data_IF_429161929726
#
_entry.id   IF_429161929726
#
_cell.length_a   1.000
_cell.length_b   1.000
_cell.length_c   1.000
_cell.angle_alpha   90.00
_cell.angle_beta   90.00
_cell.angle_gamma   90.00
#
_symmetry.space_group_name_H-M   'P 1'
#
loop_
_entity.id
_entity.type
_entity.pdbx_description
1 polymer ?
#
# COMPACT_ATOMS: atom_id res chain seq x y z
N UNK A 1 -21.53 41.53 -4.54
CA UNK A 1 -20.53 41.03 -3.49
C UNK A 1 -20.65 39.34 -2.92
N UNK A 2 -21.46 38.51 -3.55
CA UNK A 2 -21.70 37.13 -2.84
C UNK A 2 -20.28 36.30 -4.46
N UNK A 3 -21.26 37.20 -5.38
CA UNK A 3 -20.31 36.56 -6.50
C UNK A 3 -19.04 36.93 -6.71
N UNK A 4 -18.20 37.85 -6.08
CA UNK A 4 -16.58 38.12 -5.79
C UNK A 4 -16.16 37.12 -4.96
N UNK A 5 -16.80 37.27 -4.17
CA UNK A 5 -16.44 35.81 -3.07
C UNK A 5 -16.06 34.51 -3.66
N UNK A 6 -17.26 34.25 -4.38
CA UNK A 6 -17.41 33.00 -5.12
C UNK A 6 -15.99 32.37 -5.97
N UNK A 7 -15.32 33.75 -6.98
CA UNK A 7 -14.21 33.50 -7.68
C UNK A 7 -13.28 33.44 -6.79
N UNK A 8 -12.82 34.33 -5.76
CA UNK A 8 -12.07 33.98 -5.05
C UNK A 8 -11.70 32.98 -4.16
N UNK A 9 -12.62 32.11 -4.09
CA UNK A 9 -12.29 30.65 -3.22
C UNK A 9 -12.57 29.75 -4.29
N UNK A 10 -12.77 29.86 -5.06
CA UNK A 10 -12.70 28.99 -6.68
C UNK A 10 -10.73 29.09 -7.47
N UNK A 11 -10.04 30.96 -7.13
CA UNK A 11 -9.33 30.23 -7.42
C UNK A 11 -7.91 30.01 -6.04
N UNK A 12 -8.59 30.31 -4.87
CA UNK A 12 -8.43 29.53 -4.11
C UNK A 12 -7.53 27.70 -3.97
N UNK A 13 -9.10 27.22 -4.28
CA UNK A 13 -9.35 26.10 -4.51
C UNK A 13 -8.19 25.28 -5.48
N UNK A 14 -8.02 26.24 -6.63
CA UNK A 14 -7.00 25.23 -8.20
C UNK A 14 -6.19 25.41 -7.12
N UNK A 15 -5.21 26.72 -6.52
CA UNK A 15 -4.75 26.82 -6.26
C UNK A 15 -3.79 26.10 -5.33
N UNK A 16 -4.87 25.30 -4.09
CA UNK A 16 -4.17 24.26 -3.14
C UNK A 16 -3.93 23.16 -4.09
N UNK A 17 -4.61 23.21 -5.34
CA UNK A 17 -5.01 21.46 -6.12
C UNK A 17 -3.60 21.16 -6.21
N UNK A 18 -3.18 22.43 -7.35
CA UNK A 18 -1.86 22.76 -7.84
C UNK A 18 -0.96 22.26 -7.11
N UNK A 19 -0.73 23.28 -5.84
CA UNK A 19 0.34 22.87 -5.27
C UNK A 19 0.36 21.58 -4.02
N UNK A 20 -0.62 20.98 -4.41
CA UNK A 20 -0.65 19.69 -3.80
C UNK A 20 0.10 18.39 -4.96
N UNK A 21 0.03 19.02 -5.90
CA UNK A 21 0.05 17.99 -7.23
C UNK A 21 1.83 17.84 -7.32
N UNK A 22 2.36 19.38 -7.20
CA UNK A 22 3.89 19.38 -7.42
C UNK A 22 4.43 19.47 -5.86
N UNK A 23 4.06 18.93 -5.34
CA UNK A 23 5.00 18.99 -3.77
C UNK A 23 5.23 17.36 -3.58
N UNK A 24 4.50 16.48 -4.04
CA UNK A 24 4.69 14.44 -4.17
C UNK A 24 5.81 14.55 -4.59
N UNK A 25 6.48 15.00 -5.43
CA UNK A 25 8.14 14.86 -6.32
C UNK A 25 9.05 14.80 -5.02
N UNK A 26 9.30 15.29 -3.78
CA UNK A 26 10.25 15.53 -3.63
C UNK A 26 10.62 15.33 -1.56
N UNK A 27 10.08 14.02 -1.25
CA UNK A 27 10.29 14.05 0.46
C UNK A 27 10.37 12.41 0.17
N UNK A 28 11.46 11.90 -0.52
CA UNK A 28 12.13 11.05 -0.14
C UNK A 28 13.49 10.94 -0.13
N UNK A 29 14.15 11.17 0.36
CA UNK A 29 15.41 11.55 0.73
C UNK A 29 16.32 12.52 1.80
N UNK A 30 16.16 11.72 2.93
CA UNK A 30 17.08 11.82 3.91
C UNK A 30 17.04 10.89 5.21
N UNK A 31 17.82 10.16 4.81
CA UNK A 31 18.36 9.08 5.83
C UNK A 31 19.29 7.96 5.00
N UNK A 32 20.57 8.72 4.44
CA UNK A 32 21.82 7.80 4.25
C UNK A 32 23.25 9.16 3.77
N UNK A 33 23.62 8.98 5.08
CA UNK A 33 24.93 9.58 4.54
C UNK A 33 25.89 9.58 6.40
N UNK A 34 25.86 8.06 6.45
CA UNK A 34 27.12 7.84 7.40
C UNK A 34 27.50 6.38 7.85
N UNK A 35 28.32 6.05 6.98
CA UNK A 35 29.29 4.69 7.34
C UNK A 35 29.90 4.41 5.86
N UNK A 36 30.96 5.32 5.29
CA UNK A 36 31.69 4.87 4.46
C UNK A 36 33.48 4.78 4.68
N UNK A 37 33.43 4.74 6.40
CA UNK A 37 34.51 5.10 6.49
C UNK A 37 35.95 3.92 7.57
N UNK A 38 34.77 2.67 7.26
CA UNK A 38 35.43 1.65 8.32
C UNK A 38 36.00 0.41 7.13
N UNK A 39 36.71 0.92 6.06
CA UNK A 39 36.91 -0.53 4.86
C UNK A 39 38.42 -0.94 4.89
N UNK A 40 39.29 -0.29 5.53
CA UNK A 40 40.82 -0.25 5.36
C UNK A 40 41.90 -0.51 6.78
N UNK A 41 41.19 -1.74 7.18
CA UNK A 41 42.40 -2.72 8.49
C UNK A 41 42.28 -4.19 8.18
N UNK A 42 43.13 -4.56 8.55
CA UNK A 42 42.46 -6.11 8.14
C UNK A 42 41.54 -6.47 9.08
N UNK A 43 40.24 -6.63 9.15
CA UNK A 43 39.04 -6.93 9.60
C UNK A 43 39.35 -8.81 9.94
N UNK A 44 39.95 -8.72 11.00
CA UNK A 44 40.14 -10.28 11.24
C UNK A 44 39.12 -10.71 12.33
N UNK A 45 37.95 -10.87 12.06
CA UNK A 45 37.02 -11.26 13.62
C UNK A 45 37.68 -12.92 14.30
N UNK A 46 38.27 -12.20 15.41
CA UNK A 46 38.98 -13.94 16.09
C UNK A 46 38.26 -14.89 16.70
N UNK A 47 37.04 -13.87 16.87
CA UNK A 47 36.02 -14.55 18.16
C UNK A 47 34.37 -14.23 17.50
N UNK A 48 33.89 -15.49 17.23
CA UNK A 48 32.45 -15.46 16.33
C UNK A 48 31.52 -15.20 17.31
N UNK A 49 31.19 -15.46 18.98
CA UNK A 49 30.77 -15.59 20.19
C UNK A 49 29.72 -14.09 19.75
N UNK A 50 30.52 -13.01 19.76
CA UNK A 50 29.61 -11.62 19.85
C UNK A 50 29.03 -11.64 18.38
N UNK A 51 28.97 -11.94 17.70
CA UNK A 51 28.75 -11.67 16.02
C UNK A 51 27.42 -12.51 15.75
N UNK A 52 26.91 -11.56 15.15
CA UNK A 52 25.17 -11.85 14.26
C UNK A 52 25.07 -11.96 13.18
N UNK A 53 24.46 -12.76 12.42
CA UNK A 53 24.12 -12.15 10.90
C UNK A 53 22.67 -12.46 10.74
N UNK A 54 22.19 -11.77 10.21
CA UNK A 54 20.91 -11.65 9.21
C UNK A 54 20.81 -12.01 7.56
N UNK A 55 20.65 -12.80 7.11
CA UNK A 55 20.22 -12.90 5.81
C UNK A 55 19.24 -12.11 5.27
N UNK A 56 19.29 -11.15 4.72
CA UNK A 56 17.87 -10.58 4.33
C UNK A 56 17.24 -10.45 3.02
N UNK A 57 17.75 -11.01 2.54
CA UNK A 57 17.15 -11.22 0.74
C UNK A 57 18.82 -12.04 0.07
N UNK A 58 17.83 -12.82 -1.00
CA UNK A 58 18.37 -13.45 -2.50
C UNK A 58 18.58 -12.54 -3.80
N UNK A 59 19.37 -12.29 -4.12
CA UNK A 59 19.07 -11.25 -5.53
C UNK A 59 19.99 -11.55 -6.57
N UNK A 60 19.68 -11.04 -7.89
CA UNK A 60 20.37 -11.23 -9.10
C UNK A 60 21.23 -10.15 -9.24
N UNK A 61 22.52 -10.08 -8.88
CA UNK A 61 23.53 -8.92 -8.73
C UNK A 61 24.32 -9.15 -9.84
N UNK A 62 24.99 -8.15 -10.78
CA UNK A 62 25.88 -8.03 -11.88
C UNK A 62 25.83 -9.61 -12.51
N UNK A 63 24.57 -10.55 -12.89
CA UNK A 63 24.16 -11.57 -13.33
C UNK A 63 24.83 -12.64 -12.60
N UNK A 64 24.62 -12.56 -11.20
CA UNK A 64 25.62 -13.39 -10.26
C UNK A 64 24.32 -13.51 -8.93
N UNK A 65 23.87 -14.65 -8.82
CA UNK A 65 22.57 -15.02 -7.60
C UNK A 65 23.56 -14.52 -5.92
N UNK A 66 23.04 -13.65 -5.59
CA UNK A 66 23.92 -13.56 -4.18
C UNK A 66 22.84 -13.25 -3.12
N UNK A 67 23.36 -13.45 -1.78
CA UNK A 67 22.63 -13.54 -0.79
C UNK A 67 22.72 -12.37 0.05
N UNK A 68 22.13 -11.03 -0.32
CA UNK A 68 22.55 -10.01 0.83
C UNK A 68 21.92 -10.24 2.26
N UNK A 69 23.30 -10.33 3.00
CA UNK A 69 23.05 -10.00 4.53
C UNK A 69 23.75 -8.83 5.57
N UNK A 70 23.19 -8.83 6.72
CA UNK A 70 23.79 -7.76 7.80
C UNK A 70 24.54 -8.55 8.76
N UNK A 71 25.84 -8.28 8.90
CA UNK A 71 26.66 -8.64 10.20
C UNK A 71 26.12 -7.96 11.34
N UNK A 72 26.05 -8.22 12.30
CA UNK A 72 26.03 -7.30 13.72
C UNK A 72 26.78 -7.28 14.88
N UNK A 73 27.22 -6.47 15.41
CA UNK A 73 28.13 -6.54 16.54
C UNK A 73 27.31 -7.07 17.77
N UNK A 74 27.56 -7.62 18.93
CA UNK A 74 27.08 -7.95 20.06
C UNK A 74 25.83 -8.90 20.10
N UNK A 75 25.60 -9.99 19.49
CA UNK A 75 25.07 -11.03 19.60
C UNK A 75 23.79 -11.28 20.42
N UNK A 76 23.45 -10.88 21.81
CA UNK A 76 23.10 -10.46 22.67
C UNK A 76 21.45 -10.17 22.45
N UNK A 77 21.74 -9.08 21.39
CA UNK A 77 20.78 -8.01 20.79
C UNK A 77 20.29 -8.55 19.69
N UNK A 78 20.09 -9.80 19.34
CA UNK A 78 19.68 -10.46 18.06
C UNK A 78 19.11 -9.12 17.07
N UNK A 79 20.33 -8.87 16.39
CA UNK A 79 20.07 -7.82 15.35
C UNK A 79 19.29 -6.45 15.54
N UNK A 80 18.98 -5.99 16.47
CA UNK A 80 18.08 -4.72 16.58
C UNK A 80 18.71 -3.61 16.68
N UNK A 81 20.28 -3.64 17.29
CA UNK A 81 20.98 -2.64 16.72
C UNK A 81 21.62 -2.56 15.74
N UNK A 82 22.16 -1.44 15.83
CA UNK A 82 22.91 -0.85 13.75
C UNK A 82 23.87 -1.76 13.59
N UNK A 83 23.82 -2.41 11.97
CA UNK A 83 24.61 -3.90 11.61
C UNK A 83 26.06 -2.54 11.38
N UNK A 84 26.85 -3.72 11.43
CA UNK A 84 28.66 -3.14 11.20
C UNK A 84 28.06 -2.71 9.71
N UNK A 85 28.57 -3.60 8.66
CA UNK A 85 27.50 -3.63 7.49
C UNK A 85 26.53 -4.42 6.85
N UNK A 86 26.25 -3.76 5.86
CA UNK A 86 25.44 -4.62 4.44
C UNK A 86 26.21 -5.48 3.01
N UNK A 87 26.53 -6.61 3.62
CA UNK A 87 27.28 -7.30 2.33
C UNK A 87 26.37 -8.06 1.24
N UNK A 88 26.98 -8.98 0.61
CA UNK A 88 26.47 -9.83 -0.42
C UNK A 88 27.72 -10.77 -0.72
N UNK A 89 27.04 -11.69 -0.77
CA UNK A 89 27.95 -13.30 -0.77
C UNK A 89 27.52 -14.08 -1.92
N UNK A 90 28.04 -14.93 -2.97
CA UNK A 90 27.61 -15.56 -3.55
C UNK A 90 26.15 -16.79 -3.18
N UNK A 91 25.55 -17.09 -3.67
CA UNK A 91 24.09 -18.17 -3.00
C UNK A 91 25.16 -19.47 -2.71
N UNK A 92 25.89 -20.08 -3.75
CA UNK A 92 26.74 -21.22 -3.45
C UNK A 92 27.15 -21.46 -1.76
N UNK A 93 28.07 -20.34 -2.25
CA UNK A 93 29.18 -19.75 -0.86
C UNK A 93 28.65 -19.95 0.84
N UNK A 94 27.13 -18.71 0.59
CA UNK A 94 26.75 -18.65 1.71
C UNK A 94 25.83 -19.49 2.10
N UNK A 95 25.45 -20.61 1.12
CA UNK A 95 24.59 -21.65 1.33
C UNK A 95 25.46 -22.78 2.12
N UNK A 96 27.03 -23.39 1.61
CA UNK A 96 27.87 -24.35 1.81
C UNK A 96 28.21 -23.52 3.69
N UNK A 97 28.88 -22.75 3.77
CA UNK A 97 28.26 -22.14 5.25
C UNK A 97 27.46 -22.23 6.00
N UNK A 98 26.37 -22.07 5.76
CA UNK A 98 25.03 -22.49 6.43
C UNK A 98 24.63 -23.79 6.62
N UNK A 99 24.78 -24.58 5.70
CA UNK A 99 24.54 -26.25 5.76
C UNK A 99 25.73 -26.63 6.16
N UNK A 100 26.88 -26.10 6.23
CA UNK A 100 27.97 -26.93 7.41
C UNK A 100 27.82 -26.57 8.83
N UNK A 101 27.08 -25.46 9.39
CA UNK A 101 27.22 -24.95 10.69
C UNK A 101 25.31 -25.68 10.81
N UNK A 102 24.30 -25.83 10.15
CA UNK A 102 23.54 -26.80 10.42
C UNK A 102 24.15 -28.24 10.54
N UNK A 103 24.40 -28.64 9.61
CA UNK A 103 25.12 -30.09 10.04
C UNK A 103 25.82 -30.26 11.12
N UNK A 104 27.17 -29.18 11.76
CA UNK A 104 27.49 -29.26 13.30
C UNK A 104 26.13 -29.43 14.03
N UNK A 105 25.46 -28.18 14.12
CA UNK A 105 24.10 -28.06 15.15
C UNK A 105 23.73 -29.56 15.70
N UNK A 106 23.30 -30.29 14.22
CA UNK A 106 22.45 -31.24 14.21
C UNK A 106 23.63 -31.95 14.93
N UNK A 107 24.97 -32.52 14.81
CA UNK A 107 25.68 -33.73 15.37
C UNK A 107 25.97 -33.35 17.36
N UNK A 108 25.70 -31.67 17.53
CA UNK A 108 26.19 -31.35 18.94
C UNK A 108 24.71 -31.88 19.55
N UNK A 109 23.27 -31.95 19.04
CA UNK A 109 22.18 -32.67 19.30
C UNK A 109 22.20 -33.99 19.74
N UNK A 110 23.71 -35.02 19.03
CA UNK A 110 23.53 -36.24 19.14
C UNK A 110 22.74 -36.84 17.78
N UNK A 111 22.47 -36.16 16.90
CA UNK A 111 21.91 -36.45 15.51
C UNK A 111 23.28 -36.99 14.73
N UNK A 112 24.06 -38.20 15.00
CA UNK A 112 25.22 -38.44 14.25
C UNK A 112 24.46 -39.23 12.86
N UNK A 113 23.53 -39.55 12.70
CA UNK A 113 23.23 -39.59 11.00
C UNK A 113 22.32 -38.11 10.55
N UNK A 114 22.57 -37.44 10.45
CA UNK A 114 22.48 -36.06 9.86
C UNK A 114 22.75 -36.61 8.21
N UNK A 115 22.14 -36.69 7.23
CA UNK A 115 21.82 -36.49 5.79
C UNK A 115 21.56 -34.96 5.52
N UNK A 116 22.74 -34.59 4.62
CA UNK A 116 22.38 -33.25 4.32
C UNK A 116 21.14 -33.22 2.79
N UNK A 117 20.40 -32.28 2.62
CA UNK A 117 19.04 -32.69 1.51
C UNK A 117 19.81 -32.81 0.49
N UNK A 118 18.89 -33.98 -0.18
CA UNK A 118 19.61 -33.89 -1.92
C UNK A 118 19.78 -32.92 -2.71
N UNK A 119 19.23 -31.28 -2.27
CA UNK A 119 19.06 -30.08 -3.27
C UNK A 119 20.51 -30.10 -2.45
N UNK A 120 21.16 -29.89 -1.57
CA UNK A 120 22.79 -29.29 -1.23
C UNK A 120 23.57 -29.98 -2.50
N UNK A 121 23.47 -30.85 -3.57
CA UNK A 121 24.46 -31.08 -4.64
C UNK A 121 24.84 -29.87 -5.10
N UNK A 122 23.50 -29.01 -5.32
CA UNK A 122 23.24 -28.28 -6.25
C UNK A 122 23.82 -26.78 -5.96
N UNK A 123 24.92 -27.02 -4.74
CA UNK A 123 25.73 -25.77 -4.42
C UNK A 123 26.41 -25.96 -5.44
N UNK A 124 27.30 -26.87 -5.87
CA UNK A 124 28.17 -26.83 -6.64
C UNK A 124 27.30 -26.88 -8.30
N UNK A 125 27.98 -26.69 -9.19
CA UNK A 125 27.83 -26.21 -10.76
C UNK A 125 27.02 -27.99 -11.23
N UNK A 126 26.20 -28.33 -11.60
CA UNK A 126 25.99 -29.96 -11.64
C UNK A 126 25.54 -29.90 -12.85
N UNK A 127 25.88 -30.80 -13.60
CA UNK A 127 25.60 -31.18 -15.31
C UNK A 127 24.43 -32.46 -15.40
N UNK A 128 23.50 -32.35 -15.92
CA UNK A 128 22.44 -33.12 -16.19
C UNK A 128 21.86 -33.14 -17.50
N UNK A 129 21.38 -34.17 -18.20
CA UNK A 129 21.43 -34.13 -19.69
C UNK A 129 19.31 -34.11 -19.92
N UNK A 130 19.22 -33.46 -20.05
CA UNK A 130 17.48 -32.84 -20.05
C UNK A 130 17.31 -32.43 -21.82
N UNK A 131 16.42 -33.45 -22.32
CA UNK A 131 16.05 -33.49 -23.44
C UNK A 131 17.19 -33.58 -24.79
N UNK A 132 18.57 -34.46 -24.46
CA UNK A 132 19.46 -34.94 -25.26
C UNK A 132 20.14 -33.77 -25.35
N UNK A 133 20.16 -32.29 -24.42
CA UNK A 133 21.21 -31.19 -24.16
C UNK A 133 21.71 -31.65 -22.68
N UNK A 134 22.81 -30.75 -22.49
CA UNK A 134 23.25 -30.51 -21.02
C UNK A 134 22.97 -29.67 -21.34
N UNK A 135 22.66 -29.78 -19.52
CA UNK A 135 22.53 -28.31 -19.09
C UNK A 135 22.92 -28.42 -17.65
N UNK A 136 23.18 -27.18 -17.12
CA UNK A 136 23.86 -27.37 -15.37
C UNK A 136 23.01 -26.36 -14.13
N UNK A 137 23.04 -27.12 -13.39
CA UNK A 137 22.24 -27.07 -12.27
C UNK A 137 22.67 -26.35 -10.97
N UNK A 138 22.40 -25.08 -10.45
CA UNK A 138 23.07 -24.72 -9.31
C UNK A 138 22.03 -23.97 -8.48
N UNK A 139 22.11 -24.04 -7.42
CA UNK A 139 21.50 -23.12 -6.58
C UNK A 139 21.23 -21.56 -5.79
N UNK A 140 20.55 -21.40 -6.98
CA UNK A 140 20.26 -19.67 -6.86
C UNK A 140 18.87 -18.73 -6.28
N UNK A 141 19.21 -17.84 -7.04
CA UNK A 141 17.38 -16.60 -5.98
C UNK A 141 16.77 -17.20 -6.78
N UNK A 142 15.40 -17.39 -6.41
CA UNK A 142 13.85 -17.84 -7.03
C UNK A 142 13.23 -16.78 -7.56
N UNK A 143 12.91 -16.31 -8.81
CA UNK A 143 12.60 -15.47 -9.62
C UNK A 143 11.06 -15.41 -8.89
N UNK A 144 11.02 -13.80 -8.89
CA UNK A 144 10.00 -13.31 -8.04
C UNK A 144 9.96 -13.24 -6.85
N UNK A 145 10.27 -13.80 -6.30
CA UNK A 145 10.48 -14.06 -4.46
C UNK A 145 12.05 -13.32 -4.15
N UNK A 146 12.59 -12.89 -3.08
CA UNK A 146 14.01 -12.08 -2.34
C UNK A 146 13.79 -12.96 -1.39
N UNK A 147 13.05 -14.28 -0.95
CA UNK A 147 13.16 -14.64 0.44
C UNK A 147 13.49 -16.31 0.59
N UNK A 148 13.64 -16.90 -1.17
CA UNK A 148 13.13 -18.04 -1.03
C UNK A 148 14.72 -18.65 -2.26
N UNK A 149 14.97 -19.93 -2.17
CA UNK A 149 16.06 -20.66 -3.06
C UNK A 149 15.39 -21.40 -4.04
N UNK A 150 15.95 -21.33 -5.18
CA UNK A 150 15.35 -22.76 -5.90
C UNK A 150 16.94 -23.11 -6.93
N UNK A 151 16.48 -24.24 -7.77
CA UNK A 151 17.71 -24.73 -8.40
C UNK A 151 17.27 -24.53 -10.27
N UNK A 152 18.31 -23.37 -10.32
CA UNK A 152 18.72 -22.51 -11.35
C UNK A 152 19.15 -23.45 -12.44
N UNK A 153 18.85 -23.10 -13.54
CA UNK A 153 19.59 -23.87 -15.04
C UNK A 153 20.23 -23.08 -15.89
N UNK A 154 21.86 -23.51 -15.88
CA UNK A 154 22.89 -22.75 -16.98
C UNK A 154 22.83 -23.51 -18.09
N UNK A 155 23.38 -22.44 -18.86
CA UNK A 155 24.31 -22.99 -20.12
C UNK A 155 25.35 -23.50 -20.19
N UNK A 156 25.90 -23.24 -19.01
CA UNK A 156 27.76 -22.74 -19.47
C UNK A 156 28.12 -24.17 -17.67
N UNK A 157 29.26 -24.55 -18.07
CA UNK A 157 29.70 -25.34 -17.00
C UNK A 157 30.16 -24.41 -15.49
N UNK A 158 30.05 -23.21 -15.98
CA UNK A 158 30.52 -22.22 -14.69
C UNK A 158 29.05 -21.49 -13.90
N UNK A 159 27.94 -21.94 -14.41
CA UNK A 159 26.85 -21.86 -14.10
C UNK A 159 26.65 -20.14 -14.11
N UNK A 160 27.33 -19.24 -14.76
CA UNK A 160 27.35 -18.42 -15.43
C UNK A 160 26.29 -17.16 -15.98
N UNK A 161 25.72 -17.89 -17.20
CA UNK A 161 24.64 -17.76 -17.55
C UNK A 161 23.48 -18.10 -17.70
N UNK A 162 22.67 -18.04 -16.88
CA UNK A 162 21.23 -18.65 -16.83
C UNK A 162 20.41 -19.04 -18.11
N UNK A 163 20.19 -20.43 -18.44
CA UNK A 163 19.09 -20.43 -19.31
C UNK A 163 17.86 -20.12 -19.59
N UNK A 164 17.53 -18.95 -20.19
CA UNK A 164 16.20 -18.79 -20.09
C UNK A 164 15.40 -18.76 -21.35
N UNK A 165 14.45 -20.13 -21.67
CA UNK A 165 13.63 -20.29 -22.16
C UNK A 165 12.34 -20.52 -21.99
N UNK A 166 11.53 -19.77 -22.46
CA UNK A 166 9.37 -19.71 -22.25
C UNK A 166 9.59 -19.13 -20.97
N UNK A 167 10.79 -18.20 -20.17
CA UNK A 167 10.88 -17.68 -19.42
C UNK A 167 10.63 -18.11 -17.92
N UNK A 168 11.30 -19.67 -17.85
CA UNK A 168 11.47 -20.22 -16.61
C UNK A 168 13.15 -20.63 -16.83
N UNK A 169 13.87 -20.26 -15.63
CA UNK A 169 15.12 -20.59 -15.66
C UNK A 169 15.33 -21.57 -14.01
N UNK A 170 13.58 -21.45 -13.05
CA UNK A 170 13.97 -22.33 -12.08
C UNK A 170 13.11 -24.02 -12.61
N UNK A 171 14.40 -24.82 -12.25
CA UNK A 171 13.58 -26.42 -12.28
C UNK A 171 13.05 -26.81 -11.71
N UNK A 172 11.98 -27.65 -11.83
CA UNK A 172 10.90 -27.68 -11.18
C UNK A 172 11.86 -29.04 -9.83
N UNK A 173 12.93 -28.69 -9.37
CA UNK A 173 13.57 -29.45 -8.88
C UNK A 173 13.19 -28.91 -7.15
N UNK A 174 13.01 -29.41 -5.94
CA UNK A 174 11.96 -28.92 -4.78
C UNK A 174 13.65 -28.43 -3.99
N UNK A 175 14.33 -27.20 -4.01
CA UNK A 175 14.99 -26.78 -3.01
C UNK A 175 14.22 -26.52 -1.53
N UNK A 176 12.78 -26.55 -1.39
CA UNK A 176 12.29 -26.36 0.21
C UNK A 176 12.75 -26.90 1.26
N UNK A 177 13.66 -28.10 1.07
CA UNK A 177 14.29 -28.51 2.06
C UNK A 177 15.23 -27.90 2.49
N UNK A 178 15.56 -26.77 1.90
CA UNK A 178 16.92 -25.80 2.39
C UNK A 178 16.36 -24.53 2.62
N UNK A 179 16.04 -24.07 4.06
CA UNK A 179 15.05 -23.24 4.31
C UNK A 179 16.33 -22.19 4.89
N UNK A 180 17.37 -21.11 3.96
CA UNK A 180 17.57 -20.25 4.70
C UNK A 180 16.67 -19.24 5.51
N UNK A 181 17.12 -19.04 6.83
CA UNK A 181 16.01 -18.22 7.70
C UNK A 181 16.12 -16.28 7.63
N UNK A 182 15.88 -16.41 5.95
CA UNK A 182 15.72 -14.78 5.72
C UNK A 182 14.90 -13.78 6.91
N UNK A 183 15.76 -12.71 6.58
CA UNK A 183 14.54 -11.66 7.85
C UNK A 183 15.22 -12.06 9.38
N UNK A 184 15.51 -13.12 9.70
CA UNK A 184 15.83 -14.00 10.87
C UNK A 184 17.07 -13.72 11.43
N UNK A 185 17.58 -12.82 12.29
CA UNK A 185 18.54 -13.22 12.81
C UNK A 185 19.13 -14.61 13.67
N UNK A 186 20.56 -14.68 13.21
CA UNK A 186 21.47 -16.14 13.41
C UNK A 186 22.22 -15.90 14.19
N UNK A 187 22.79 -16.14 15.06
CA UNK A 187 23.96 -16.39 15.79
C UNK A 187 24.68 -16.88 15.05
N UNK A 188 26.39 -16.06 15.34
CA UNK A 188 27.41 -16.65 14.13
C UNK A 188 28.17 -18.64 15.18
N UNK A 189 27.66 -18.58 16.42
CA UNK A 189 27.84 -19.28 16.96
C UNK A 189 26.10 -19.92 18.01
N UNK A 190 25.93 -20.92 18.01
CA UNK A 190 24.78 -21.51 18.54
C UNK A 190 25.64 -22.50 19.63
N UNK A 191 24.98 -22.20 20.78
CA UNK A 191 25.34 -22.88 21.98
C UNK A 191 24.59 -24.11 22.70
N UNK A 192 24.86 -25.70 21.79
CA UNK A 192 23.74 -26.49 22.26
C UNK A 192 24.28 -27.21 23.47
N UNK A 193 23.46 -27.25 24.53
CA UNK A 193 22.92 -28.30 25.89
C UNK A 193 24.19 -29.37 25.76
N UNK A 194 25.42 -29.72 25.24
CA UNK A 194 25.94 -30.92 24.93
C UNK A 194 26.10 -31.81 27.25
N UNK A 195 26.03 -33.28 27.35
CA UNK A 195 26.36 -33.45 28.17
C UNK A 195 27.94 -33.33 28.77
N UNK A 196 28.06 -32.96 29.99
CA UNK A 196 29.29 -32.80 30.99
C UNK A 196 30.32 -33.28 30.31
N UNK A 197 29.80 -34.61 29.92
CA UNK A 197 31.00 -35.54 29.89
C UNK A 197 31.63 -35.60 28.45
N UNK A 198 31.17 -34.84 27.87
CA UNK A 198 31.20 -34.30 26.38
C UNK A 198 32.41 -33.29 26.13
N UNK A 199 32.14 -32.29 26.86
CA UNK A 199 32.23 -30.54 26.55
C UNK A 199 34.48 -30.81 27.25
N UNK A 200 35.47 -30.51 26.42
CA UNK A 200 35.97 -30.21 26.94
C UNK A 200 36.63 -28.77 26.41
N UNK A 201 37.70 -27.97 27.35
CA UNK A 201 37.94 -26.60 27.04
C UNK A 201 38.17 -26.49 25.04
N UNK A 202 38.78 -27.67 24.83
CA UNK A 202 39.25 -27.69 23.19
C UNK A 202 37.50 -27.31 22.40
N UNK A 203 36.30 -27.88 22.85
CA UNK A 203 35.11 -27.62 22.22
C UNK A 203 34.68 -26.53 22.11
N UNK A 204 35.21 -25.53 23.10
CA UNK A 204 34.85 -24.16 23.64
C UNK A 204 35.83 -23.62 22.70
N UNK A 205 37.01 -23.37 22.65
CA UNK A 205 37.66 -22.75 21.83
C UNK A 205 37.50 -22.94 20.46
N UNK A 206 37.15 -23.99 19.81
CA UNK A 206 37.18 -24.41 18.52
C UNK A 206 35.76 -24.01 18.17
N UNK A 207 34.49 -24.18 18.98
CA UNK A 207 32.85 -23.43 18.84
C UNK A 207 33.45 -21.84 18.68
N UNK A 208 34.23 -20.93 19.29
CA UNK A 208 34.41 -19.92 19.19
C UNK A 208 34.92 -18.80 17.99
N UNK A 209 36.06 -20.06 17.48
CA UNK A 209 36.71 -19.41 16.23
C UNK A 209 36.15 -20.12 15.04
N UNK A 210 35.76 -21.03 14.87
CA UNK A 210 34.72 -21.54 13.59
C UNK A 210 33.51 -21.51 14.02
N UNK A 211 32.89 -20.68 13.30
CA UNK A 211 31.53 -20.27 12.73
C UNK A 211 31.59 -20.27 11.44
N UNK A 212 31.38 -21.78 10.87
CA UNK A 212 30.90 -21.98 9.48
C UNK A 212 30.15 -20.76 8.35
N UNK A 213 28.99 -20.60 9.27
CA UNK A 213 28.15 -19.37 8.25
C UNK A 213 29.12 -18.29 8.45
N UNK A 214 29.41 -17.87 9.56
CA UNK A 214 29.90 -16.13 9.72
C UNK A 214 31.24 -16.28 9.22
N UNK A 215 32.16 -17.19 8.77
CA UNK A 215 33.39 -17.20 8.89
C UNK A 215 32.96 -17.20 7.13
N UNK A 216 32.77 -17.99 6.38
CA UNK A 216 32.40 -18.47 5.19
C UNK A 216 31.97 -16.81 4.05
N UNK A 217 31.00 -16.69 5.13
CA UNK A 217 29.89 -15.24 4.74
C UNK A 217 30.86 -13.91 4.80
N UNK A 218 32.08 -13.90 5.69
CA UNK A 218 32.91 -13.36 6.26
C UNK A 218 34.24 -13.10 5.24
N UNK A 219 34.36 -14.07 5.07
CA UNK A 219 35.74 -14.38 4.08
C UNK A 219 35.15 -13.97 2.64
N UNK A 220 33.93 -14.67 2.33
CA UNK A 220 33.86 -14.19 0.74
C UNK A 220 32.66 -12.41 0.81
N UNK A 221 32.36 -12.18 1.63
CA UNK A 221 31.87 -10.78 1.20
C UNK A 221 32.41 -9.69 0.73
N UNK A 222 31.56 -9.20 -0.12
CA UNK A 222 31.31 -8.28 -1.23
C UNK A 222 30.65 -6.90 -0.52
N UNK A 223 31.56 -5.62 -0.33
CA UNK A 223 30.35 -4.38 0.20
C UNK A 223 29.20 -4.28 -0.58
N UNK A 224 27.88 -4.01 -0.27
CA UNK A 224 26.51 -3.80 -0.72
C UNK A 224 26.59 -2.33 -1.11
N UNK A 225 26.91 -1.78 -2.00
CA UNK A 225 26.49 -0.94 -2.20
C UNK A 225 25.10 -0.55 -2.55
N UNK A 226 24.49 1.16 -2.78
CA UNK A 226 23.75 1.95 -2.71
C UNK A 226 22.40 1.08 -3.77
N UNK A 227 23.06 0.65 -4.84
CA UNK A 227 22.71 -0.04 -5.81
C UNK A 227 21.95 -1.56 -5.45
N UNK A 228 23.03 -2.15 -5.37
CA UNK A 228 22.71 -3.59 -4.23
C UNK A 228 21.69 -3.31 -3.38
N UNK A 229 22.09 -2.44 -2.76
CA UNK A 229 20.86 -2.22 -1.74
C UNK A 229 18.99 -1.56 -2.25
N UNK A 230 19.09 -0.97 -2.93
CA UNK A 230 17.97 -1.09 -4.22
C UNK A 230 17.15 -2.09 -4.92
N UNK A 231 18.52 -2.72 -5.38
CA UNK A 231 18.01 -4.07 -6.43
C UNK A 231 17.29 -5.11 -5.24
N UNK A 232 18.00 -5.22 -4.43
CA UNK A 232 17.07 -6.29 -3.36
C UNK A 232 16.02 -5.53 -2.19
N UNK A 233 15.47 -4.01 -2.22
CA UNK A 233 14.40 -3.84 -1.91
C UNK A 233 13.02 -4.13 -2.79
N UNK A 234 12.36 -5.53 -1.97
CA UNK A 234 11.09 -5.93 -2.46
C UNK A 234 10.46 -4.20 -2.58
N UNK A 235 9.53 -4.31 -3.47
CA UNK A 235 9.37 -3.47 -3.78
C UNK A 235 7.91 -2.65 -3.19
N UNK A 236 8.68 -2.12 -2.43
CA UNK A 236 8.15 -1.29 -1.36
C UNK A 236 6.46 -1.05 -1.65
N UNK A 237 5.66 -2.39 -1.31
CA UNK A 237 3.78 -1.62 -1.93
C UNK A 237 3.63 -0.62 -1.02
N UNK A 238 4.58 0.52 -2.35
CA UNK A 238 3.83 1.71 -1.64
C UNK A 238 2.67 1.78 -1.16
N UNK A 239 2.57 1.76 0.50
CA UNK A 239 1.37 2.48 0.93
C UNK A 239 1.20 3.83 0.67
N UNK A 240 1.66 4.43 -0.52
CA UNK A 240 0.99 5.50 -1.51
C UNK A 240 -0.44 4.91 -2.43
N UNK A 241 -1.66 5.83 -2.24
CA UNK A 241 -2.44 5.57 -3.12
C UNK A 241 -2.27 4.74 -4.96
N UNK A 242 -3.13 3.72 -5.15
CA UNK A 242 -2.92 3.21 -6.14
C UNK A 242 -3.41 4.30 -7.44
N UNK A 243 -3.06 3.65 -8.75
CA UNK A 243 -3.46 4.27 -9.89
C UNK A 243 -5.30 4.32 -9.88
N UNK A 244 -5.51 3.32 -9.43
CA UNK A 244 -6.93 2.74 -9.13
C UNK A 244 -7.54 4.13 -7.89
N UNK A 245 -6.83 3.70 -7.06
CA UNK A 245 -7.63 4.46 -5.98
C UNK A 245 -7.51 6.20 -5.97
N UNK A 246 -6.79 6.52 -6.74
CA UNK A 246 -6.24 8.30 -7.05
C UNK A 246 -8.13 8.44 -8.21
N UNK A 247 -8.22 7.59 -9.34
CA UNK A 247 -9.00 7.70 -9.74
C UNK A 247 -10.86 7.43 -9.23
N UNK A 248 -10.73 6.75 -8.13
CA UNK A 248 -11.99 6.59 -7.38
C UNK A 248 -12.32 7.26 -6.49
N UNK A 249 -11.62 8.17 -5.91
CA UNK A 249 -11.14 9.37 -5.06
C UNK A 249 -11.67 10.74 -5.64
N UNK A 250 -10.86 10.90 -7.28
CA UNK A 250 -11.90 11.96 -8.09
C UNK A 250 -13.14 11.42 -8.72
N UNK A 251 -13.66 10.69 -8.62
CA UNK A 251 -14.75 10.44 -9.04
C UNK A 251 -16.41 10.98 -8.02
N UNK A 252 -15.41 9.98 -6.79
CA UNK A 252 -16.50 10.52 -5.76
C UNK A 252 -16.64 11.92 -5.50
N UNK A 253 -15.44 12.61 -5.39
CA UNK A 253 -15.31 13.95 -4.52
C UNK A 253 -15.81 14.87 -5.50
N UNK A 254 -15.73 14.39 -6.59
CA UNK A 254 -16.43 14.93 -8.10
C UNK A 254 -18.27 15.04 -8.21
N UNK A 255 -18.31 13.33 -7.55
CA UNK A 255 -19.83 13.20 -6.99
C UNK A 255 -20.60 14.19 -6.20
N UNK A 256 -19.49 14.12 -5.33
CA UNK A 256 -20.48 15.07 -3.86
C UNK A 256 -20.21 16.43 -4.15
N UNK A 257 -19.31 16.98 -5.22
CA UNK A 257 -19.63 18.23 -5.38
C UNK A 257 -20.72 18.88 -6.59
N UNK A 258 -21.55 17.65 -7.16
CA UNK A 258 -22.53 17.85 -8.33
C UNK A 258 -23.71 17.89 -7.61
N UNK A 259 -23.50 16.93 -6.48
CA UNK A 259 -24.52 17.00 -5.37
C UNK A 259 -24.66 18.13 -4.57
N UNK A 260 -23.72 18.98 -4.15
CA UNK A 260 -23.98 20.10 -3.37
C UNK A 260 -24.08 21.27 -4.29
N UNK A 261 -23.64 21.18 -5.25
CA UNK A 261 -24.57 22.25 -6.16
C UNK A 261 -25.52 22.75 -6.73
N UNK A 262 -26.42 20.78 -6.69
CA UNK A 262 -27.17 20.89 -6.66
C UNK A 262 -28.25 21.12 -5.99
N UNK A 263 -27.81 20.91 -4.20
CA UNK A 263 -28.10 21.53 -3.36
C UNK A 263 -28.88 23.18 -3.33
N UNK A 264 -27.42 23.47 -3.75
CA UNK A 264 -27.45 25.19 -3.65
C UNK A 264 -28.88 25.76 -4.36
N UNK A 265 -28.46 25.17 -5.45
CA UNK A 265 -29.26 25.12 -6.45
C UNK A 265 -30.69 25.23 -6.33
N UNK A 266 -31.01 24.43 -5.85
CA UNK A 266 -32.50 23.81 -5.17
C UNK A 266 -33.15 24.85 -4.40
N UNK A 267 -32.18 24.75 -3.38
CA UNK A 267 -32.51 25.97 -2.25
C UNK A 267 -32.78 27.11 -2.78
N UNK A 268 -32.01 27.75 -4.00
CA UNK A 268 -31.95 28.91 -4.46
C UNK A 268 -32.89 29.58 -5.06
N UNK A 269 -34.23 28.34 -6.02
CA UNK A 269 -35.25 28.60 -6.37
C UNK A 269 -36.42 28.08 -5.29
N UNK A 270 -35.91 27.75 -4.26
CA UNK A 270 -37.39 27.77 -3.01
C UNK A 270 -37.96 29.25 -2.52
N UNK A 271 -39.03 29.74 -3.22
CA UNK A 271 -39.28 30.98 -2.62
C UNK A 271 -39.34 31.82 -0.84
N UNK A 272 -39.26 32.73 -0.93
CA UNK A 272 -39.06 33.33 0.38
C UNK A 272 -39.96 33.08 1.93
N UNK A 273 -41.18 32.78 0.99
CA UNK A 273 -42.38 32.30 2.22
C UNK A 273 -42.11 31.01 2.41
N UNK A 274 -41.81 29.58 1.67
CA UNK A 274 -41.09 28.46 2.32
C UNK A 274 -39.90 28.71 3.09
N UNK A 275 -38.78 29.45 2.73
CA UNK A 275 -37.69 29.54 3.26
C UNK A 275 -37.55 30.18 4.73
N UNK A 276 -38.65 31.01 5.08
CA UNK A 276 -38.88 31.54 6.13
C UNK A 276 -39.61 30.19 7.35
N UNK A 277 -40.30 29.50 6.76
CA UNK A 277 -41.11 28.47 7.53
C UNK A 277 -39.83 27.60 7.83
N UNK A 278 -39.03 26.84 6.77
CA UNK A 278 -37.93 26.18 7.19
C UNK A 278 -37.02 27.13 7.82
N UNK A 279 -36.54 28.28 8.14
CA UNK A 279 -35.37 29.09 8.65
C UNK A 279 -36.18 29.00 10.08
N UNK A 280 -37.47 28.78 10.11
CA UNK A 280 -37.83 28.49 11.85
C UNK A 280 -37.47 27.44 11.94
N UNK A 281 -37.74 26.79 11.47
CA UNK A 281 -37.75 25.19 12.24
C UNK A 281 -36.01 24.82 12.54
N UNK A 282 -35.09 25.16 11.34
CA UNK A 282 -33.46 25.20 11.56
C UNK A 282 -33.29 26.14 12.52
N UNK A 283 -33.55 27.46 12.90
CA UNK A 283 -33.38 28.37 14.12
C UNK A 283 -33.75 28.04 15.50
N UNK A 284 -35.02 27.22 15.17
CA UNK A 284 -35.31 26.18 16.55
C UNK A 284 -34.22 25.96 17.24
N UNK A 285 -33.57 24.59 16.15
CA UNK A 285 -32.41 24.17 16.40
C UNK A 285 -30.57 25.22 16.63
N UNK A 286 -31.03 26.43 16.76
CA UNK A 286 -29.75 27.19 16.38
C UNK A 286 -28.65 26.95 15.42
N UNK A 287 -28.94 26.47 14.52
CA UNK A 287 -27.90 26.03 13.33
C UNK A 287 -28.03 27.12 12.04
N UNK A 288 -27.92 28.81 12.20
CA UNK A 288 -27.79 29.62 10.89
C UNK A 288 -27.70 29.27 9.61
N UNK A 289 -27.64 28.91 8.21
CA UNK A 289 -27.77 28.42 7.01
C UNK A 289 -26.39 28.40 6.78
N UNK A 290 -25.78 29.88 7.01
CA UNK A 290 -24.64 30.11 6.86
C UNK A 290 -23.35 28.56 7.16
N UNK A 291 -23.56 28.01 8.51
CA UNK A 291 -22.98 27.28 9.22
C UNK A 291 -22.88 25.76 8.09
N UNK A 292 -24.26 25.61 7.81
CA UNK A 292 -24.68 24.18 6.94
C UNK A 292 -23.60 24.17 5.92
N UNK A 293 -23.16 25.39 5.17
CA UNK A 293 -22.18 25.45 4.38
C UNK A 293 -20.17 25.51 4.69
N UNK A 294 -20.42 26.29 5.63
CA UNK A 294 -19.47 26.42 6.70
C UNK A 294 -18.78 24.91 7.00
N UNK A 295 -19.53 24.31 7.83
CA UNK A 295 -19.26 22.79 8.13
C UNK A 295 -19.21 22.04 6.96
N UNK A 296 -19.76 21.95 5.65
CA UNK A 296 -19.43 21.49 4.74
C UNK A 296 -17.78 21.80 3.92
N UNK A 297 -17.53 23.01 3.83
CA UNK A 297 -16.52 23.02 3.42
C UNK A 297 -15.48 22.47 4.57
N UNK A 298 -15.17 22.78 5.55
CA UNK A 298 -14.15 22.26 6.64
C UNK A 298 -14.10 20.71 6.64
N UNK A 299 -15.49 20.04 6.15
CA UNK A 299 -14.99 18.16 6.37
C UNK A 299 -14.54 17.92 5.16
N UNK A 300 -14.21 18.63 3.56
CA UNK A 300 -14.10 18.59 2.40
C UNK A 300 -12.40 18.89 2.77
N UNK A 301 -12.27 19.67 3.81
CA UNK A 301 -10.49 19.91 4.06
C UNK A 301 -10.04 18.58 5.00
N UNK A 302 -10.84 18.48 5.81
CA UNK A 302 -10.30 17.36 6.69
C UNK A 302 -9.83 16.25 6.12
N UNK A 303 -10.71 16.18 4.42
CA UNK A 303 -10.65 14.83 3.94
C UNK A 303 -9.37 14.96 3.08
N UNK A 304 -9.11 15.99 2.37
CA UNK A 304 -8.28 16.46 1.84
C UNK A 304 -6.75 16.27 2.64
N UNK A 305 -6.39 16.83 4.02
CA UNK A 305 -5.98 16.50 5.01
C UNK A 305 -5.31 15.01 5.15
N UNK A 306 -6.36 14.32 5.49
CA UNK A 306 -6.42 12.72 5.23
C UNK A 306 -5.54 11.73 4.41
N UNK A 307 -6.07 12.54 2.92
CA UNK A 307 -5.45 11.86 1.97
C UNK A 307 -3.90 12.33 1.55
N UNK A 308 -3.38 13.30 2.03
CA UNK A 308 -2.36 13.78 2.19
C UNK A 308 -1.62 12.85 3.42
N UNK A 309 -2.01 12.38 3.85
CA UNK A 309 -1.38 12.10 5.00
C UNK A 309 -1.45 10.44 4.89
N UNK A 310 -1.95 9.78 3.35
CA UNK A 310 -1.92 8.51 2.95
C UNK A 310 -2.82 7.26 4.08
N UNK A 311 -4.30 8.09 5.39
CA UNK A 311 -4.79 7.14 6.07
C UNK A 311 -5.71 6.74 5.14
N UNK A 312 -5.79 5.64 4.42
CA UNK A 312 -6.81 4.82 3.21
C UNK A 312 -8.18 4.49 3.95
N UNK A 313 -8.15 4.01 4.53
CA UNK A 313 -8.95 2.97 5.35
C UNK A 313 -9.78 4.18 5.96
N UNK A 314 -9.63 4.96 6.84
CA UNK A 314 -10.00 6.02 7.17
C UNK A 314 -10.98 7.39 6.29
N UNK A 315 -9.78 7.67 5.38
CA UNK A 315 -10.41 9.00 4.03
C UNK A 315 -11.32 7.75 3.20
N UNK A 316 -11.56 6.67 3.00
CA UNK A 316 -12.91 5.98 2.56
C UNK A 316 -14.09 5.91 3.31
N UNK A 317 -14.14 5.53 4.30
CA UNK A 317 -14.75 5.11 5.11
C UNK A 317 -15.86 6.65 5.12
N UNK A 318 -14.68 7.93 5.71
CA UNK A 318 -15.40 9.20 5.78
C UNK A 318 -16.06 9.75 4.17
N UNK A 319 -15.64 9.13 3.64
CA UNK A 319 -16.06 9.95 2.20
C UNK A 319 -17.62 9.24 1.59
N UNK A 320 -17.50 8.01 1.91
CA UNK A 320 -18.54 7.35 1.91
C UNK A 320 -19.55 8.08 2.75
N UNK A 321 -19.61 8.17 3.72
CA UNK A 321 -20.49 8.29 4.84
C UNK A 321 -21.45 9.91 4.24
N UNK A 322 -20.00 11.08 3.91
CA UNK A 322 -20.33 12.08 3.45
C UNK A 322 -21.21 11.72 2.66
N UNK A 323 -21.30 11.38 1.37
CA UNK A 323 -21.87 10.94 -0.09
C UNK A 323 -23.48 10.66 0.72
N UNK A 324 -23.56 9.23 1.09
CA UNK A 324 -24.30 8.92 1.87
C UNK A 324 -25.42 9.73 2.40
N UNK A 325 -25.06 10.66 3.08
CA UNK A 325 -25.84 11.86 3.81
C UNK A 325 -25.89 12.93 3.04
N UNK A 326 -24.92 13.60 2.17
CA UNK A 326 -25.68 14.72 0.86
C UNK A 326 -26.74 14.09 0.13
N UNK A 327 -26.98 12.63 -0.11
CA UNK A 327 -27.83 12.13 -0.82
C UNK A 327 -28.88 11.49 -0.32
N UNK A 328 -28.85 11.36 1.21
CA UNK A 328 -30.77 11.57 1.84
C UNK A 328 -30.61 12.71 2.13
N UNK A 329 -29.92 13.62 2.08
CA UNK A 329 -30.48 14.84 2.36
C UNK A 329 -30.85 15.54 0.67
N UNK A 330 -30.81 15.24 -0.13
CA UNK A 330 -30.81 15.66 -1.18
C UNK A 330 -32.36 14.79 -1.53
N UNK A 331 -32.44 13.75 -1.44
CA UNK A 331 -33.29 13.08 -1.62
C UNK A 331 -34.78 13.39 -0.69
N UNK A 332 -34.24 14.13 0.05
CA UNK A 332 -35.83 14.58 1.10
C UNK A 332 -35.88 16.21 0.55
N UNK A 333 -35.01 16.83 -0.15
CA UNK A 333 -35.32 17.71 -0.48
C UNK A 333 -35.76 18.07 -1.62
N UNK A 334 -36.14 16.78 -2.36
CA UNK A 334 -36.82 16.00 -3.26
C UNK A 334 -38.16 15.87 -3.80
N UNK A 335 -38.26 14.60 -1.84
CA UNK A 335 -39.84 14.36 -1.90
C UNK A 335 -40.29 15.33 -1.34
N UNK A 336 -39.74 16.23 -0.27
CA UNK A 336 -40.29 17.81 -0.19
C UNK A 336 -40.97 18.47 -1.27
N UNK A 337 -40.06 18.64 -2.04
CA UNK A 337 -40.72 19.56 -3.21
C UNK A 337 -41.62 19.21 -4.11
N UNK A 338 -41.51 17.63 -4.15
CA UNK A 338 -42.68 16.89 -4.84
C UNK A 338 -44.29 16.62 -4.55
N UNK A 339 -44.23 17.07 -2.70
CA UNK A 339 -45.38 16.64 -2.43
C UNK A 339 -46.05 18.46 -2.17
N UNK A 340 -44.96 19.34 -2.51
CA UNK A 340 -45.94 20.92 -2.53
C UNK A 340 -46.76 21.34 -3.82
N UNK A 341 -46.03 20.36 -5.08
CA UNK A 341 -46.38 20.76 -5.93
C UNK A 341 -47.79 19.59 -6.12
N UNK A 342 -48.34 18.92 -5.46
CA UNK A 342 -49.67 17.97 -5.66
C UNK A 342 -50.39 17.91 -4.94
N UNK A 343 -50.60 19.03 -4.12
CA UNK A 343 -51.57 19.36 -2.96
C UNK A 343 -52.20 20.07 -3.39
N UNK A 344 -53.54 20.06 -4.06
CA UNK A 344 -54.99 20.54 -4.23
C UNK A 344 -55.30 20.53 -3.31
N UNK A 345 -55.89 21.64 -2.70
CA UNK A 345 -56.40 21.55 -1.14
C UNK A 345 -57.48 21.90 -2.12
N UNK A 346 -58.37 21.18 -1.96
CA UNK A 346 -59.79 21.26 -1.69
C UNK A 346 -60.45 21.73 -0.70
N UNK A 347 -61.48 23.31 -1.41
CA UNK A 347 -61.95 24.19 -0.19
C UNK A 347 -63.36 23.58 0.24
N UNK A 348 -64.03 23.68 1.43
CA UNK A 348 -65.34 23.09 2.28
C UNK A 348 -66.32 23.40 0.84
N UNK A 349 -66.31 23.76 0.23
CA UNK A 349 -66.77 23.96 -1.69
C UNK A 349 -67.05 23.46 -3.02
N UNK A 350 -65.69 22.42 -2.63
CA UNK A 350 -65.84 21.42 -3.96
C UNK A 350 -64.73 21.96 -4.97
N UNK A 351 -64.06 23.57 -4.79
CA UNK A 351 -63.73 24.25 -5.86
C UNK A 351 -61.56 23.64 -5.77
N UNK A 352 -61.29 23.57 -6.48
CA UNK A 352 -59.92 23.08 -6.81
C UNK A 352 -58.90 23.96 -6.88
N UNK A 353 -58.35 24.74 -6.13
CA UNK A 353 -57.57 25.93 -6.57
C UNK A 353 -56.36 25.31 -6.60
N UNK A 354 -55.88 25.33 -7.52
CA UNK A 354 -54.17 25.03 -8.02
C UNK A 354 -53.84 26.37 -7.77
N UNK A 355 -52.38 26.25 -6.38
CA UNK A 355 -51.88 27.46 -6.38
C UNK A 355 -50.79 28.60 -7.34
N UNK A 356 -51.17 27.80 -8.44
CA UNK A 356 -50.25 28.52 -9.50
C UNK A 356 -51.41 29.85 -10.12
N UNK A 357 -52.67 30.11 -9.91
CA UNK A 357 -53.61 30.84 -10.70
C UNK A 357 -54.15 31.71 -9.79
N UNK A 358 -52.76 32.52 -8.69
CA UNK A 358 -52.87 33.76 -8.09
C UNK A 358 -52.48 34.81 -8.96
N UNK A 359 -52.33 35.10 -10.49
CA UNK A 359 -52.17 36.57 -11.33
C UNK A 359 -52.96 37.37 -10.39
N UNK A 360 -52.17 38.77 -9.91
CA UNK A 360 -52.90 40.28 -9.51
C UNK A 360 -53.57 40.40 -11.17
N UNK A 361 -54.18 40.66 -11.03
CA UNK A 361 -55.22 41.53 -12.15
C UNK A 361 -55.91 42.49 -11.73
N UNK A 362 -55.70 43.32 -11.60
CA UNK A 362 -56.14 45.04 -11.29
C UNK A 362 -56.41 45.47 -12.73
N UNK A 363 -57.98 45.06 -13.44
CA UNK A 363 -58.41 46.33 -13.73
C UNK A 363 -58.12 47.49 -14.77
N UNK A 364 -58.44 46.94 -16.08
CA UNK A 364 -59.54 47.88 -16.75
C UNK A 364 -59.51 47.38 -18.46
N UNK A 365 -60.96 48.04 -18.32
CA UNK A 365 -61.94 47.90 -18.68
C UNK A 365 -61.38 47.67 -20.90
N UNK A 366 -62.59 46.94 -21.76
CA UNK A 366 -63.45 47.60 -22.30
C UNK A 366 -63.88 46.61 -23.32
N UNK A 367 -64.83 46.07 -23.92
CA UNK A 367 -65.81 45.14 -24.32
C UNK A 367 -65.19 44.89 -25.74
N UNK A 368 -65.77 43.64 -26.07
CA UNK A 368 -66.54 43.22 -27.73
C UNK A 368 -66.71 41.54 -27.35
N UNK A 369 -68.06 41.63 -28.13
CA UNK A 369 -69.39 40.26 -28.33
C UNK A 369 -68.72 39.11 -28.46
N UNK A 370 -69.31 37.87 -28.00
CA UNK A 370 -69.68 36.60 -28.71
C UNK A 370 -68.82 35.45 -28.89
N UNK A 371 -69.32 34.81 -28.10
CA UNK A 371 -70.05 33.38 -28.76
C UNK A 371 -69.92 32.45 -28.23
N UNK A 372 -71.37 32.00 -28.37
CA UNK A 372 -72.19 30.48 -27.77
C UNK A 372 -71.72 29.54 -28.30
N UNK A 373 -71.18 28.22 -27.23
CA UNK A 373 -70.85 26.85 -26.61
C UNK A 373 -71.37 26.12 -26.04
N UNK A 374 -72.42 25.97 -26.76
CA UNK A 374 -73.69 24.98 -25.43
C UNK A 374 -73.39 23.22 -26.28
N UNK A 375 -72.42 22.59 -24.70
CA UNK A 375 -72.20 21.32 -24.95
C UNK A 375 -73.84 20.34 -24.39
N UNK A 376 -73.99 19.69 -25.30
CA UNK A 376 -75.08 18.15 -24.98
C UNK A 376 -74.75 17.54 -24.67
N UNK A 377 -74.78 16.37 -23.38
CA UNK A 377 -74.02 15.17 -23.31
C UNK A 377 -74.93 14.22 -24.13
N UNK A 378 -74.74 13.13 -24.66
CA UNK A 378 -75.32 12.01 -25.36
C UNK A 378 -76.16 11.13 -24.25
N UNK A 379 -76.94 10.64 -24.66
CA UNK A 379 -78.16 9.98 -23.55
C UNK A 379 -77.91 8.61 -24.10
N UNK A 380 -77.26 7.65 -23.21
CA UNK A 380 -77.08 6.15 -23.09
C UNK A 380 -78.63 5.50 -23.66
N UNK A 381 -79.07 4.79 -24.36
CA UNK A 381 -79.37 2.89 -24.46
C UNK A 381 -79.08 2.41 -25.14
#
# INVERSE_FOLDING_TARGET
MATEISRRMWRLLLLVFCLSLSQQGSRAEEYQAANDDYANGDDYIKYWTEYAILPKRCIVYNDVDVIVFSVFEHGYKQCSDDPMGTFIAPVPVFLNGYLQQFAQEEYDQGYDDYATPDAAQYTDCVQQQVSGRNLWFQVGCTDGTSQSLSVNIYSDNTCTTRYLEDGYDDSAIDASAIQVPFKRCQNCVNWVDMSDDKIDDMFYENRQTQAPLCSTAWQYKETCNRKCQRTGLEPREKEGWNTSDKILLAILTLFGMVMLVTIIRKRQKMSNKEALLEQAAMSAAGLQQAHVIGIFILVVLVVAVFALLGLKNITWALLLVINTVLFGYLMKLTVDSGVSAGETVIGPDGTIIRRGDSDDSSVASTADNRNTGTYMLPQLA
#
